data_IF_703759788036
#
_entry.id   IF_703759788036
#
_cell.length_a   1.000
_cell.length_b   1.000
_cell.length_c   1.000
_cell.angle_alpha   90.00
_cell.angle_beta   90.00
_cell.angle_gamma   90.00
#
_symmetry.space_group_name_H-M   'P 1'
#
loop_
_entity.id
_entity.type
_entity.pdbx_description
1 polymer ?
#
# COMPACT_ATOMS: atom_id res chain seq x y z
N UNK A 1 -5.78 4.89 -8.68
CA UNK A 1 -4.90 5.94 -8.57
C UNK A 1 -4.96 6.83 -10.24
N UNK A 2 -4.36 5.91 -10.74
CA UNK A 2 -4.40 6.35 -12.62
C UNK A 2 -5.55 7.20 -12.62
N UNK A 3 -6.82 6.39 -12.50
CA UNK A 3 -7.85 6.64 -13.00
C UNK A 3 -8.67 8.47 -12.59
N UNK A 4 -7.95 8.89 -11.11
CA UNK A 4 -8.46 9.90 -9.94
C UNK A 4 -7.50 10.76 -11.26
N UNK A 5 -6.09 10.91 -11.19
CA UNK A 5 -5.81 11.76 -11.89
C UNK A 5 -5.83 11.89 -13.51
N UNK A 6 -6.44 10.93 -14.31
CA UNK A 6 -7.23 11.04 -15.27
C UNK A 6 -8.76 11.82 -15.48
N UNK A 7 -9.65 11.62 -14.20
CA UNK A 7 -10.27 12.51 -14.27
C UNK A 7 -10.35 13.83 -14.16
N UNK A 8 -9.56 14.27 -12.90
CA UNK A 8 -8.86 15.94 -12.73
C UNK A 8 -8.71 16.41 -14.31
N UNK A 9 -7.59 15.35 -14.69
CA UNK A 9 -7.23 15.92 -16.46
C UNK A 9 -8.73 16.15 -17.26
N UNK A 10 -9.63 15.34 -17.14
CA UNK A 10 -10.72 15.54 -18.11
C UNK A 10 -11.65 17.22 -17.31
N UNK A 11 -10.99 17.33 -16.26
CA UNK A 11 -12.32 18.16 -15.60
C UNK A 11 -11.49 19.32 -15.59
N UNK A 12 -9.93 19.62 -15.83
CA UNK A 12 -9.45 21.01 -16.23
C UNK A 12 -9.46 21.19 -17.59
N UNK A 13 -9.11 20.12 -18.80
CA UNK A 13 -9.68 20.67 -20.21
C UNK A 13 -11.52 20.89 -20.05
N UNK A 14 -12.42 20.75 -19.53
CA UNK A 14 -13.86 20.93 -19.49
C UNK A 14 -13.70 22.45 -18.89
N UNK A 15 -12.72 22.90 -17.47
CA UNK A 15 -12.99 24.33 -17.05
C UNK A 15 -12.12 24.86 -18.05
N UNK A 16 -11.28 24.41 -18.98
CA UNK A 16 -10.14 25.62 -20.05
C UNK A 16 -11.36 25.45 -20.97
N UNK A 17 -12.51 24.62 -21.31
CA UNK A 17 -13.31 24.92 -22.65
C UNK A 17 -14.66 25.98 -21.99
N UNK A 18 -14.69 25.63 -20.85
CA UNK A 18 -15.99 26.61 -19.71
C UNK A 18 -15.27 28.15 -20.26
N UNK A 19 -13.92 28.49 -19.92
CA UNK A 19 -13.16 29.51 -20.28
C UNK A 19 -13.13 29.81 -21.45
N UNK A 20 -13.24 29.62 -22.42
CA UNK A 20 -13.61 29.88 -23.89
C UNK A 20 -14.74 30.21 -24.31
N UNK A 21 -15.73 29.36 -23.84
CA UNK A 21 -17.06 29.87 -23.65
C UNK A 21 -17.09 31.43 -22.97
N UNK A 22 -16.71 30.94 -21.41
CA UNK A 22 -16.80 32.72 -21.12
C UNK A 22 -15.92 33.41 -21.07
N UNK A 23 -15.10 33.85 -22.19
CA UNK A 23 -14.85 35.07 -23.34
C UNK A 23 -15.79 35.39 -24.29
N UNK A 24 -17.05 34.67 -24.25
CA UNK A 24 -17.72 35.54 -24.80
C UNK A 24 -19.19 36.28 -24.14
N UNK A 25 -19.20 35.75 -22.76
CA UNK A 25 -19.98 36.34 -21.71
C UNK A 25 -19.28 37.44 -21.52
N UNK A 26 -20.84 38.68 -21.02
CA UNK A 26 -19.94 39.68 -20.37
C UNK A 26 -20.30 39.62 -18.83
N UNK A 27 -19.81 38.51 -18.07
CA UNK A 27 -20.11 38.39 -16.84
C UNK A 27 -18.76 38.19 -16.27
N UNK A 28 -18.32 39.25 -14.79
CA UNK A 28 -17.12 38.95 -14.79
C UNK A 28 -17.33 38.35 -13.55
N UNK A 29 -18.29 38.18 -12.75
CA UNK A 29 -18.32 37.06 -11.06
C UNK A 29 -18.05 36.16 -12.67
N UNK A 30 -19.04 35.28 -13.61
CA UNK A 30 -18.24 34.16 -13.84
C UNK A 30 -17.02 33.73 -14.56
N UNK A 31 -16.35 34.89 -14.96
CA UNK A 31 -14.62 34.94 -15.16
C UNK A 31 -13.82 34.44 -13.98
N UNK A 32 -14.34 35.23 -12.95
CA UNK A 32 -13.00 34.67 -11.59
C UNK A 32 -13.39 33.63 -10.92
N UNK A 33 -14.74 33.22 -10.94
CA UNK A 33 -15.35 31.93 -10.46
C UNK A 33 -14.72 30.71 -11.32
N UNK A 34 -14.61 30.96 -12.31
CA UNK A 34 -14.20 30.09 -13.31
C UNK A 34 -12.56 29.86 -13.80
N UNK A 35 -11.93 31.12 -13.47
CA UNK A 35 -10.46 31.07 -12.83
C UNK A 35 -9.87 30.07 -11.45
N UNK A 36 -10.55 30.79 -10.43
CA UNK A 36 -10.73 29.84 -9.16
C UNK A 36 -10.82 28.55 -8.94
N UNK A 37 -12.32 28.46 -9.70
CA UNK A 37 -11.84 26.92 -10.29
C UNK A 37 -10.72 26.00 -11.09
N UNK A 38 -10.26 26.17 -11.71
CA UNK A 38 -9.01 25.93 -12.99
C UNK A 38 -7.53 26.13 -11.48
N UNK A 39 -7.80 27.11 -10.98
CA UNK A 39 -6.85 27.23 -10.10
C UNK A 39 -6.83 26.15 -8.95
N UNK A 40 -8.04 25.92 -8.23
CA UNK A 40 -8.22 24.76 -7.79
C UNK A 40 -8.07 23.40 -7.37
N UNK A 41 -8.73 23.14 -9.28
CA UNK A 41 -8.17 22.13 -9.98
C UNK A 41 -6.92 21.65 -10.36
N UNK A 42 -6.06 22.43 -10.75
CA UNK A 42 -4.76 22.62 -10.39
C UNK A 42 -4.18 22.15 -9.39
N UNK A 43 -4.22 22.71 -8.09
CA UNK A 43 -3.36 22.61 -7.14
C UNK A 43 -3.87 21.04 -6.50
N UNK A 44 -5.08 20.82 -6.75
CA UNK A 44 -5.66 19.37 -6.39
C UNK A 44 -5.33 18.38 -6.55
N UNK A 45 -4.36 18.54 -8.33
CA UNK A 45 -4.05 17.75 -9.58
C UNK A 45 -2.84 17.39 -8.53
N UNK A 46 -2.03 18.62 -8.47
CA UNK A 46 -0.79 18.24 -7.70
C UNK A 46 -0.40 17.70 -6.55
N UNK A 47 -1.23 17.93 -5.17
CA UNK A 47 -1.69 17.53 -4.50
C UNK A 47 -1.49 15.48 -4.49
N UNK A 48 -2.71 15.24 -5.21
CA UNK A 48 -3.11 13.91 -5.98
C UNK A 48 -1.33 13.31 -6.30
N UNK A 49 -1.05 14.20 -7.02
CA UNK A 49 0.18 13.02 -7.87
C UNK A 49 1.48 13.14 -6.47
N UNK A 50 1.49 13.77 -5.67
CA UNK A 50 2.23 14.02 -4.32
C UNK A 50 1.80 12.65 -4.14
N UNK A 51 0.42 12.40 -3.31
CA UNK A 51 0.21 11.39 -2.49
C UNK A 51 0.13 10.08 -3.46
N UNK A 52 0.07 10.11 -4.61
CA UNK A 52 0.08 8.91 -5.65
C UNK A 52 1.36 8.67 -5.22
N UNK A 53 2.72 9.72 -5.70
CA UNK A 53 4.16 9.05 -5.25
C UNK A 53 4.25 8.43 -3.98
N UNK A 54 3.89 9.38 -3.13
CA UNK A 54 4.09 8.40 -1.29
C UNK A 54 3.56 7.59 -1.63
N UNK A 55 1.87 7.13 -1.81
CA UNK A 55 1.51 5.96 -1.79
C UNK A 55 1.88 4.55 -2.49
N UNK A 56 3.15 4.87 -3.15
CA UNK A 56 4.21 4.09 -4.13
C UNK A 56 5.64 3.94 -3.00
N UNK A 57 5.77 4.94 -2.46
CA UNK A 57 7.66 4.67 -1.85
C UNK A 57 6.93 3.48 -0.53
N UNK A 58 5.81 3.95 0.07
CA UNK A 58 4.74 3.00 1.12
C UNK A 58 4.58 2.00 0.59
N UNK A 59 3.91 1.18 -0.28
CA UNK A 59 3.79 -0.23 -1.08
C UNK A 59 5.40 -1.04 -1.16
N UNK A 60 6.21 -0.01 -1.50
CA UNK A 60 7.89 -0.48 -1.57
C UNK A 60 8.38 -0.50 -0.62
N UNK A 61 8.29 0.39 0.39
CA UNK A 61 8.24 -0.26 1.80
C UNK A 61 7.50 -1.37 2.23
N UNK A 62 6.55 -1.42 2.61
CA UNK A 62 5.93 -2.74 2.78
C UNK A 62 5.88 -3.87 2.13
N UNK A 63 6.50 -3.72 0.44
CA UNK A 63 6.62 -4.75 -0.18
C UNK A 63 8.17 -5.57 0.50
N UNK A 64 9.35 -4.34 0.46
CA UNK A 64 10.58 -5.07 1.19
C UNK A 64 10.74 -5.49 2.62
N UNK A 65 9.57 -5.08 3.29
CA UNK A 65 9.46 -5.96 4.87
C UNK A 65 8.81 -7.11 4.88
N UNK A 66 7.53 -6.91 3.33
CA UNK A 66 6.72 -8.37 3.87
C UNK A 66 7.75 -9.17 2.88
N UNK A 67 8.80 -8.72 2.13
CA UNK A 67 9.88 -9.60 1.09
C UNK A 67 10.41 -11.12 1.59
N UNK A 68 10.68 -10.16 3.00
CA UNK A 68 11.56 -11.14 3.83
C UNK A 68 10.95 -12.75 3.94
N UNK A 69 11.55 -13.87 3.70
CA UNK A 69 11.17 -14.89 3.34
C UNK A 69 10.65 -15.69 4.17
N UNK A 70 9.59 -15.59 5.18
CA UNK A 70 9.27 -16.38 6.44
C UNK A 70 8.13 -16.00 6.54
N UNK A 71 7.55 -17.15 7.18
CA UNK A 71 6.05 -17.33 7.87
C UNK A 71 5.88 -15.93 8.82
N UNK A 72 4.68 -15.70 9.20
CA UNK A 72 3.99 -14.73 9.55
C UNK A 72 4.41 -15.42 10.96
N UNK A 73 5.07 -14.22 11.91
CA UNK A 73 5.34 -14.38 13.40
C UNK A 73 3.61 -14.27 14.15
N UNK A 74 3.26 -14.98 15.00
CA UNK A 74 2.17 -14.98 15.75
C UNK A 74 2.30 -14.09 16.69
N UNK A 75 3.25 -13.46 16.96
CA UNK A 75 3.56 -12.40 18.30
C UNK A 75 3.75 -11.18 17.92
N UNK A 76 4.49 -10.73 16.83
CA UNK A 76 4.66 -9.57 15.88
C UNK A 76 4.05 -9.05 14.87
N UNK A 77 3.58 -10.44 14.16
CA UNK A 77 3.30 -9.85 13.14
C UNK A 77 4.33 -10.22 11.41
N UNK A 78 5.53 -9.95 11.89
CA UNK A 78 6.64 -9.96 10.89
C UNK A 78 6.84 -11.03 10.40
N UNK A 79 7.11 -11.34 8.36
CA UNK A 79 7.55 -12.79 8.26
C UNK A 79 8.72 -12.80 8.02
N UNK A 80 9.07 -12.90 9.84
CA UNK A 80 10.83 -13.52 10.12
C UNK A 80 10.47 -14.65 10.57
N UNK A 81 9.52 -15.48 10.64
CA UNK A 81 8.88 -16.64 11.57
C UNK A 81 9.98 -17.71 10.78
N UNK A 82 11.39 -18.33 11.24
CA UNK A 82 12.19 -19.55 10.30
C UNK A 82 12.05 -20.61 10.90
N UNK A 83 12.09 -22.03 10.29
CA UNK A 83 12.40 -23.11 11.21
C UNK A 83 13.77 -22.92 11.20
N UNK A 84 13.98 -23.19 12.77
CA UNK A 84 15.40 -23.21 13.46
C UNK A 84 16.21 -25.26 13.63
N UNK A 85 15.23 -25.67 13.77
CA UNK A 85 15.07 -27.12 14.08
C UNK A 85 14.03 -28.12 14.09
N UNK A 86 14.61 -29.18 13.73
CA UNK A 86 13.78 -30.39 13.49
C UNK A 86 14.32 -31.26 14.03
N UNK A 87 13.22 -31.88 14.93
CA UNK A 87 13.42 -32.62 15.95
C UNK A 87 12.29 -33.93 15.93
N UNK A 88 12.59 -35.27 16.00
CA UNK A 88 11.56 -36.20 16.50
C UNK A 88 10.77 -36.54 17.85
N UNK A 89 9.61 -36.05 17.92
CA UNK A 89 8.84 -35.53 19.00
C UNK A 89 8.54 -37.28 19.88
N UNK A 90 8.49 -37.00 21.00
CA UNK A 90 9.60 -37.40 22.19
C UNK A 90 8.98 -38.87 22.45
N UNK A 91 7.37 -38.46 22.14
CA UNK A 91 6.30 -40.05 22.52
C UNK A 91 6.19 -40.74 21.05
N UNK A 92 5.76 -39.72 20.23
CA UNK A 92 5.40 -40.74 18.53
C UNK A 92 6.07 -40.08 17.79
N UNK A 93 7.69 -39.94 17.75
CA UNK A 93 8.48 -40.10 17.12
C UNK A 93 8.81 -41.73 16.08
N UNK A 94 8.68 -42.13 16.72
CA UNK A 94 8.27 -43.97 16.31
C UNK A 94 7.32 -44.00 15.39
N UNK A 95 6.50 -42.91 15.42
CA UNK A 95 5.35 -42.97 14.19
C UNK A 95 5.32 -42.31 13.47
N UNK A 96 6.45 -41.63 13.27
CA UNK A 96 7.12 -40.07 12.15
C UNK A 96 6.83 -39.03 12.58
N UNK A 97 6.53 -38.61 13.68
CA UNK A 97 5.99 -37.38 14.12
C UNK A 97 7.41 -36.37 13.95
N UNK A 98 7.12 -35.57 13.52
CA UNK A 98 8.46 -34.31 14.33
C UNK A 98 7.68 -33.67 14.51
N UNK A 99 8.53 -32.55 15.90
CA UNK A 99 8.50 -31.00 15.95
C UNK A 99 9.73 -30.31 15.46
N UNK A 100 9.04 -29.34 15.03
CA UNK A 100 9.61 -27.99 14.40
C UNK A 100 9.50 -26.85 15.29
N UNK A 101 10.56 -26.71 15.33
CA UNK A 101 10.94 -25.61 16.33
C UNK A 101 10.90 -24.31 15.20
N UNK A 102 10.08 -23.38 15.14
CA UNK A 102 10.44 -21.80 14.56
C UNK A 102 10.84 -21.04 15.39
N UNK A 103 11.79 -20.14 14.68
CA UNK A 103 11.84 -19.07 15.40
C UNK A 103 12.12 -17.62 14.79
N UNK A 104 11.35 -16.83 16.00
CA UNK A 104 11.31 -15.40 14.87
C UNK A 104 12.77 -14.39 15.50
N UNK A 105 13.06 -13.65 14.13
CA UNK A 105 14.26 -13.61 14.01
C UNK A 105 14.35 -11.78 14.82
N UNK A 106 13.10 -10.91 14.88
CA UNK A 106 12.75 -10.16 15.18
C UNK A 106 12.27 -9.92 16.72
N UNK A 107 11.63 -10.71 17.18
CA UNK A 107 11.20 -11.21 18.48
C UNK A 107 11.66 -12.05 19.40
N UNK A 108 12.79 -12.94 18.62
CA UNK A 108 12.99 -14.29 19.38
C UNK A 108 11.63 -14.70 20.23
N UNK A 109 10.58 -14.65 19.67
CA UNK A 109 9.74 -15.32 19.67
C UNK A 109 10.00 -17.02 19.37
N UNK A 110 9.15 -18.29 20.25
CA UNK A 110 9.77 -19.65 19.59
C UNK A 110 8.46 -20.22 19.83
N UNK A 111 8.18 -21.33 18.83
CA UNK A 111 7.15 -22.41 18.95
C UNK A 111 7.67 -23.82 18.38
N UNK A 112 7.00 -24.67 19.17
CA UNK A 112 7.64 -25.58 18.32
C UNK A 112 5.90 -26.02 17.40
N UNK A 113 6.06 -26.45 16.46
CA UNK A 113 5.12 -26.93 15.74
C UNK A 113 5.08 -28.27 15.85
N UNK A 114 3.94 -29.05 15.88
CA UNK A 114 4.21 -31.08 15.90
C UNK A 114 3.16 -30.93 14.21
N UNK A 115 4.47 -31.57 13.27
CA UNK A 115 3.71 -32.15 12.08
C UNK A 115 4.29 -33.60 12.13
N UNK A 116 2.38 -34.22 11.86
CA UNK A 116 2.32 -35.21 11.66
C UNK A 116 2.32 -36.10 10.38
N UNK A 117 2.98 -37.10 9.91
CA UNK A 117 3.05 -37.69 8.75
C UNK A 117 1.49 -37.78 7.85
#
# INVERSE_FOLDING_TARGET
MADLLSSFSTALSLATRLREIGKTIEDAEFKNVLADLSLELADSKLKIADLVAENATLKEKLNALTSTAGELCPKCNNRSFELVSTKPHRTMGRLGAMERVYTCSTCSFSEPKLVTP
#
